data_IF_383407132499
#
_entry.id   IF_383407132499
#
_cell.length_a   1.000
_cell.length_b   1.000
_cell.length_c   1.000
_cell.angle_alpha   90.00
_cell.angle_beta   90.00
_cell.angle_gamma   90.00
#
_symmetry.space_group_name_H-M   'P 1'
#
loop_
_entity.id
_entity.type
_entity.pdbx_description
1 polymer ?
#
# COMPACT_ATOMS: atom_id res chain seq x y z
N UNK A 1 3.30 -10.46 11.25
CA UNK A 1 4.29 -10.44 12.02
C UNK A 1 5.37 -9.40 11.72
N UNK A 2 6.36 -9.19 10.78
CA UNK A 2 6.81 -8.68 10.13
C UNK A 2 7.11 -7.07 11.04
N UNK A 3 5.97 -6.63 11.20
CA UNK A 3 6.01 -5.28 12.04
C UNK A 3 6.41 -5.36 13.89
N UNK A 4 6.01 -6.65 13.94
CA UNK A 4 6.24 -7.10 15.60
C UNK A 4 8.18 -7.38 15.73
N UNK A 5 8.52 -8.14 14.72
CA UNK A 5 9.81 -8.13 14.96
C UNK A 5 11.24 -7.20 14.67
N UNK A 6 10.22 -6.40 13.55
CA UNK A 6 10.82 -5.38 13.36
C UNK A 6 10.99 -4.33 14.66
N UNK A 7 9.61 -4.44 15.56
CA UNK A 7 9.97 -3.69 16.59
C UNK A 7 10.16 -4.00 17.99
N UNK A 8 10.62 -5.21 18.22
CA UNK A 8 11.44 -6.06 19.10
C UNK A 8 12.89 -5.53 18.34
N UNK A 9 13.37 -5.72 17.47
CA UNK A 9 14.68 -5.70 17.18
C UNK A 9 15.27 -3.86 17.10
N UNK A 10 14.59 -2.88 17.10
CA UNK A 10 14.48 -1.90 17.46
C UNK A 10 14.29 -1.34 18.95
N UNK A 11 13.57 -2.16 19.61
CA UNK A 11 13.58 -2.14 21.12
C UNK A 11 14.87 -2.54 21.76
N UNK A 12 15.04 -3.80 21.17
CA UNK A 12 16.17 -4.54 21.78
C UNK A 12 17.91 -3.85 21.43
N UNK A 13 17.86 -3.07 20.49
CA UNK A 13 18.99 -2.02 20.27
C UNK A 13 19.09 -0.61 20.93
N UNK A 14 17.77 -0.37 21.18
CA UNK A 14 17.85 1.06 22.16
C UNK A 14 17.77 0.66 23.85
N UNK A 15 17.34 -0.50 24.24
CA UNK A 15 17.70 -1.11 25.35
C UNK A 15 19.20 -1.77 25.85
N UNK A 16 19.80 -2.14 24.71
CA UNK A 16 21.06 -2.30 25.08
C UNK A 16 22.54 -1.10 25.48
N UNK A 17 21.48 0.09 25.34
CA UNK A 17 22.17 1.20 25.68
C UNK A 17 21.98 1.74 26.91
N UNK A 18 20.92 1.30 27.32
CA UNK A 18 20.46 1.57 28.83
C UNK A 18 20.85 0.92 29.60
N UNK A 19 21.79 1.90 30.98
CA UNK A 19 22.84 1.50 32.11
C UNK A 19 22.06 0.61 33.30
N UNK A 20 20.70 1.38 33.66
CA UNK A 20 19.88 1.16 34.55
C UNK A 20 18.43 1.07 34.12
N UNK A 21 17.67 0.00 34.55
CA UNK A 21 16.13 0.01 33.80
C UNK A 21 15.61 0.35 34.81
N UNK A 22 16.18 0.76 36.65
CA UNK A 22 15.05 1.22 37.42
C UNK A 22 14.90 2.98 37.59
N UNK A 23 15.61 3.65 36.21
CA UNK A 23 15.62 5.12 35.72
C UNK A 23 14.28 4.66 34.31
N UNK A 24 12.95 5.14 35.14
CA UNK A 24 11.96 5.39 34.67
C UNK A 24 12.10 6.90 33.25
N UNK A 25 12.64 7.88 34.28
CA UNK A 25 13.05 8.50 32.64
C UNK A 25 13.89 8.35 31.91
N UNK A 26 14.90 7.61 32.06
CA UNK A 26 15.46 7.11 30.91
C UNK A 26 15.31 6.21 29.93
N UNK A 27 13.77 5.24 30.64
CA UNK A 27 13.11 4.05 29.73
C UNK A 27 12.01 4.96 29.16
N UNK A 28 11.40 6.34 30.08
CA UNK A 28 10.87 6.82 28.92
C UNK A 28 10.92 7.67 28.00
N UNK A 29 11.87 8.04 27.71
CA UNK A 29 13.25 8.95 26.57
C UNK A 29 13.09 7.43 25.78
N UNK A 30 13.51 6.43 26.02
CA UNK A 30 14.16 5.33 25.17
C UNK A 30 12.74 5.11 24.29
N UNK A 31 11.60 4.69 25.20
CA UNK A 31 10.67 4.67 24.73
C UNK A 31 9.29 5.28 23.40
N UNK A 32 9.78 6.70 24.04
CA UNK A 32 9.41 7.85 23.03
C UNK A 32 9.95 8.09 21.83
N UNK A 33 11.34 7.53 21.59
CA UNK A 33 12.38 7.17 20.66
C UNK A 33 12.11 5.99 19.78
N UNK A 34 11.55 4.84 20.66
CA UNK A 34 11.09 3.75 19.95
C UNK A 34 9.76 4.12 19.30
N UNK A 35 8.85 4.60 20.02
CA UNK A 35 7.62 5.34 19.49
C UNK A 35 7.65 5.83 18.24
N UNK A 36 8.49 7.06 17.75
CA UNK A 36 8.91 7.83 16.64
C UNK A 36 9.10 6.87 15.82
N UNK A 37 10.26 5.40 15.69
CA UNK A 37 11.37 5.17 14.95
C UNK A 37 10.35 4.02 14.36
N UNK A 38 9.25 3.03 15.19
CA UNK A 38 8.17 2.49 14.26
C UNK A 38 6.93 2.77 13.73
N UNK A 39 6.65 4.00 13.96
CA UNK A 39 5.63 4.84 13.56
C UNK A 39 5.54 4.55 12.36
N UNK A 40 6.32 5.22 11.11
CA UNK A 40 6.03 5.37 9.39
C UNK A 40 6.49 4.15 9.26
N UNK A 41 6.59 2.97 9.60
CA UNK A 41 6.70 1.66 8.89
C UNK A 41 5.41 0.63 9.54
N UNK A 42 5.28 0.59 10.54
CA UNK A 42 3.56 0.39 11.00
C UNK A 42 2.69 1.02 10.42
N UNK A 43 2.62 2.17 10.78
CA UNK A 43 1.87 2.75 10.00
C UNK A 43 1.24 2.42 9.07
N UNK A 44 2.42 2.36 7.77
CA UNK A 44 2.34 2.42 6.49
C UNK A 44 1.81 0.66 6.19
N UNK A 45 2.06 0.13 6.77
CA UNK A 45 1.65 -1.39 6.47
C UNK A 45 0.53 -1.57 6.95
N UNK A 46 0.05 -1.10 8.33
CA UNK A 46 -1.21 -1.56 8.61
C UNK A 46 -2.27 -0.56 7.70
N UNK A 47 -2.41 0.67 7.41
CA UNK A 47 -2.87 1.23 6.13
C UNK A 47 -2.93 0.68 4.96
N UNK A 48 -1.95 0.34 4.58
CA UNK A 48 -2.28 -0.89 3.45
C UNK A 48 -2.75 -1.68 3.50
N UNK A 49 -2.39 -2.62 4.37
CA UNK A 49 -3.15 -3.81 4.39
C UNK A 49 -4.76 -3.68 4.44
N UNK A 50 -5.27 -2.26 5.59
CA UNK A 50 -6.64 -2.16 5.27
C UNK A 50 -7.23 -1.44 4.43
N UNK A 51 -6.45 -0.94 3.22
CA UNK A 51 -6.66 -0.56 2.32
C UNK A 51 -6.71 -1.68 1.26
N UNK A 52 -6.34 -2.43 0.90
CA UNK A 52 -5.99 -3.63 0.07
C UNK A 52 -7.21 -4.51 0.90
N UNK A 53 -7.50 -5.18 1.84
CA UNK A 53 -8.63 -5.45 2.40
C UNK A 53 -9.70 -4.96 1.99
N UNK A 54 -10.22 -3.59 1.57
CA UNK A 54 -11.04 -2.98 1.60
C UNK A 54 -11.16 -2.93 0.38
N UNK A 55 -10.26 -3.08 -0.69
CA UNK A 55 -10.28 -3.07 -1.89
C UNK A 55 -11.09 -4.30 -2.78
N UNK A 56 -10.24 -5.83 -1.94
CA UNK A 56 -10.92 -7.00 -2.37
C UNK A 56 -12.10 -7.39 -1.81
N UNK A 57 -12.50 -6.70 -0.33
CA UNK A 57 -13.73 -7.20 -0.10
C UNK A 57 -15.19 -6.24 -0.43
N UNK A 58 -14.46 -5.44 -1.33
CA UNK A 58 -16.16 -4.78 -1.94
C UNK A 58 -16.09 -5.45 -3.41
N UNK A 59 -17.54 -4.80 -3.57
CA UNK A 59 -17.93 -5.19 -4.65
C UNK A 59 -18.12 -3.99 -5.41
N UNK A 60 -18.22 -4.19 -7.02
CA UNK A 60 -18.53 -2.88 -8.04
C UNK A 60 -18.23 -2.83 -9.26
N UNK A 61 -17.77 -2.16 -9.87
CA UNK A 61 -17.38 -1.93 -11.30
C UNK A 61 -16.43 -1.13 -11.00
N UNK A 62 -15.93 -0.25 -10.19
CA UNK A 62 -14.97 0.23 -9.37
C UNK A 62 -13.70 -0.65 -8.60
N UNK A 63 -14.38 -1.34 -7.92
CA UNK A 63 -13.64 -2.63 -7.33
C UNK A 63 -12.67 -3.14 -8.14
N UNK A 64 -13.89 -3.82 -9.47
CA UNK A 64 -13.73 -5.06 -10.03
C UNK A 64 -12.30 -4.21 -11.05
N UNK A 65 -12.66 -3.44 -11.64
CA UNK A 65 -11.29 -2.57 -12.15
C UNK A 65 -9.45 -2.40 -11.66
N UNK A 66 -9.99 -2.08 -10.01
CA UNK A 66 -8.69 -2.09 -9.61
C UNK A 66 -8.36 -3.64 -9.11
N UNK A 67 -8.89 -4.54 -8.80
CA UNK A 67 -8.36 -5.58 -8.04
C UNK A 67 -7.96 -6.26 -9.95
N UNK A 68 -8.74 -6.10 -10.91
CA UNK A 68 -8.09 -6.70 -12.05
C UNK A 68 -6.47 -5.78 -12.63
N UNK A 69 -6.59 -4.31 -12.14
CA UNK A 69 -5.68 -3.45 -12.76
C UNK A 69 -4.42 -4.75 -11.71
N UNK A 70 -4.38 -4.69 -10.12
CA UNK A 70 -3.77 -4.80 -8.72
C UNK A 70 -2.97 -6.16 -9.47
N UNK A 71 -4.00 -7.15 -10.15
CA UNK A 71 -3.32 -8.62 -10.86
C UNK A 71 -2.50 -8.56 -11.70
N UNK A 72 -2.63 -7.76 -13.06
CA UNK A 72 -1.91 -7.11 -14.07
C UNK A 72 -0.67 -6.64 -13.63
N UNK A 73 -0.62 -5.66 -13.21
CA UNK A 73 0.42 -5.06 -11.94
C UNK A 73 0.90 -5.82 -11.65
N UNK A 74 0.95 -6.75 -10.80
CA UNK A 74 1.99 -7.41 -10.39
C UNK A 74 2.51 -9.13 -11.33
N UNK A 75 0.70 -9.09 -12.30
CA UNK A 75 1.82 -10.74 -13.00
C UNK A 75 2.85 -9.96 -14.23
N UNK A 76 2.71 -8.58 -14.36
CA UNK A 76 3.90 -7.74 -15.28
C UNK A 76 5.13 -7.53 -14.60
N UNK A 77 5.09 -7.01 -13.28
CA UNK A 77 5.91 -6.86 -12.48
C UNK A 77 6.76 -7.92 -12.18
N UNK A 78 6.34 -9.24 -12.66
CA UNK A 78 6.89 -10.71 -12.37
C UNK A 78 7.46 -10.54 -13.83
N UNK A 79 7.38 -10.00 -14.78
CA UNK A 79 7.96 -10.21 -16.38
C UNK A 79 9.34 -8.76 -16.64
N UNK A 80 9.02 -7.79 -15.80
CA UNK A 80 10.12 -6.84 -15.93
C UNK A 80 10.83 -6.78 -14.85
N UNK A 81 10.59 -7.16 -13.84
CA UNK A 81 11.20 -6.10 -12.37
C UNK A 81 11.51 -7.47 -11.44
N UNK A 82 12.93 -7.85 -11.90
CA UNK A 82 13.48 -9.02 -11.01
C UNK A 82 13.74 -8.59 -9.46
N UNK A 83 13.77 -7.29 -8.88
CA UNK A 83 13.12 -7.13 -8.04
C UNK A 83 12.68 -5.87 -7.77
N UNK A 84 11.89 -5.33 -6.46
CA UNK A 84 11.79 -4.88 -5.20
C UNK A 84 10.11 -5.41 -4.43
N UNK A 85 9.36 -5.75 -5.48
CA UNK A 85 8.03 -6.14 -5.23
C UNK A 85 7.53 -6.96 -4.37
N UNK A 86 8.97 -8.26 -4.40
CA UNK A 86 8.19 -9.38 -4.19
C UNK A 86 8.73 -9.29 -2.40
N UNK A 87 9.92 -8.57 -2.47
CA UNK A 87 10.84 -8.11 -1.40
C UNK A 87 10.31 -7.50 -0.56
N UNK A 88 9.53 -6.42 -0.98
CA UNK A 88 8.44 -5.57 0.05
C UNK A 88 7.47 -6.00 0.36
N UNK A 89 7.00 -6.77 -0.68
CA UNK A 89 5.66 -7.83 0.01
C UNK A 89 6.02 -8.70 0.84
N UNK A 90 7.19 -9.19 0.91
CA UNK A 90 7.87 -10.22 1.91
C UNK A 90 8.13 -9.36 2.91
N UNK A 91 7.95 -8.04 3.29
CA UNK A 91 8.63 -7.42 4.13
C UNK A 91 10.23 -7.27 4.59
N UNK A 92 10.83 -7.72 3.99
CA UNK A 92 12.41 -7.49 3.54
C UNK A 92 13.04 -6.23 3.55
N UNK A 93 12.27 -5.35 2.50
CA UNK A 93 12.66 -3.70 2.12
C UNK A 93 12.24 -2.78 3.27
N UNK A 94 12.72 -2.49 4.31
CA UNK A 94 12.14 -1.27 5.46
C UNK A 94 12.17 -0.20 4.67
N UNK A 95 11.16 0.19 3.88
CA UNK A 95 11.16 1.75 3.06
C UNK A 95 9.64 2.27 2.88
N UNK A 96 9.25 2.85 3.78
CA UNK A 96 7.76 2.80 3.60
C UNK A 96 7.28 3.92 2.57
N UNK A 97 8.52 4.51 2.24
CA UNK A 97 8.26 5.60 1.28
C UNK A 97 8.14 4.98 -0.45
N UNK A 98 9.28 3.64 -0.56
CA UNK A 98 9.20 2.93 -2.09
C UNK A 98 7.49 1.72 -1.81
N UNK A 99 6.80 1.44 -0.39
CA UNK A 99 5.94 0.98 -0.71
C UNK A 99 4.38 1.74 -0.76
N UNK A 100 4.50 3.10 -0.55
CA UNK A 100 3.77 4.24 -0.80
C UNK A 100 3.69 4.34 -2.90
N UNK A 101 5.33 4.10 -2.59
CA UNK A 101 4.90 4.86 -4.13
C UNK A 101 4.67 3.43 -5.01
N UNK A 102 4.80 2.17 -5.03
CA UNK A 102 4.65 1.34 -5.24
C UNK A 102 2.97 1.14 -5.54
N UNK A 103 2.30 1.55 -4.33
CA UNK A 103 0.66 1.57 -4.52
C UNK A 103 0.45 2.71 -4.91
N UNK A 104 0.93 3.84 -5.34
CA UNK A 104 0.45 4.97 -6.16
C UNK A 104 0.85 4.41 -7.40
N UNK A 105 1.43 3.71 -7.72
CA UNK A 105 2.67 2.81 -9.46
C UNK A 105 1.11 2.34 -10.03
N UNK A 106 0.70 0.97 -9.20
CA UNK A 106 -0.27 0.66 -9.42
C UNK A 106 -1.69 0.84 -9.55
N UNK A 107 -1.77 2.05 -8.78
CA UNK A 107 -3.09 2.71 -8.72
C UNK A 107 -3.48 3.40 -10.58
N UNK A 108 -2.11 4.37 -10.97
CA UNK A 108 -1.95 4.87 -11.80
C UNK A 108 -2.27 3.57 -13.01
N UNK A 109 -1.33 2.42 -12.69
CA UNK A 109 -1.65 1.33 -13.80
C UNK A 109 -2.90 1.24 -14.26
N UNK A 110 -3.61 0.86 -13.06
CA UNK A 110 -4.68 0.27 -12.54
C UNK A 110 -6.06 1.12 -13.67
N UNK A 111 -5.82 2.51 -13.86
CA UNK A 111 -6.10 3.84 -14.42
C UNK A 111 -5.93 3.65 -15.81
N UNK A 112 -4.30 3.08 -16.26
CA UNK A 112 -3.78 2.98 -17.65
C UNK A 112 -4.57 2.04 -18.27
N UNK A 113 -4.42 0.34 -17.61
CA UNK A 113 -5.63 -0.52 -17.73
C UNK A 113 -6.89 -0.17 -17.95
N UNK A 114 -7.29 0.75 -16.94
CA UNK A 114 -8.59 0.85 -18.19
C UNK A 114 -9.42 1.60 -19.22
N UNK A 115 -8.06 2.04 -19.63
CA UNK A 115 -7.72 3.07 -21.01
C UNK A 115 -7.20 2.02 -22.05
N UNK A 116 -6.32 1.43 -21.74
CA UNK A 116 -5.91 0.40 -22.69
C UNK A 116 -6.13 -1.35 -22.76
N UNK A 117 -6.80 -1.83 -22.29
CA UNK A 117 -6.98 -3.21 -22.11
C UNK A 117 -8.25 -3.68 -22.42
N UNK A 118 -8.61 -4.63 -23.17
CA UNK A 118 -9.73 -5.30 -23.26
C UNK A 118 -10.63 -5.51 -22.50
N UNK A 119 -11.84 -5.45 -22.62
CA UNK A 119 -12.99 -5.68 -21.53
C UNK A 119 -13.43 -7.03 -21.33
N UNK A 120 -13.66 -7.83 -20.30
CA UNK A 120 -13.95 -8.80 -20.71
C UNK A 120 -15.57 -9.00 -20.85
N UNK A 121 -15.48 -9.84 -22.35
CA UNK A 121 -16.83 -9.63 -22.90
C UNK A 121 -16.41 -8.53 -24.64
N UNK A 122 -15.13 -7.81 -24.62
CA UNK A 122 -14.87 -7.52 -25.37
C UNK A 122 -13.47 -7.40 -26.14
N UNK A 123 -13.01 -7.92 -27.01
CA UNK A 123 -11.80 -8.21 -27.60
C UNK A 123 -11.03 -7.12 -28.33
N UNK A 124 -11.35 -5.86 -28.12
CA UNK A 124 -10.93 -4.59 -29.25
C UNK A 124 -10.33 -3.86 -28.01
N UNK A 125 -9.87 -2.95 -28.48
CA UNK A 125 -9.43 -1.61 -27.04
C UNK A 125 -10.45 -0.93 -27.81
N UNK A 126 -10.66 -0.08 -26.39
CA UNK A 126 -11.68 1.11 -26.77
C UNK A 126 -12.01 1.92 -27.82
N UNK A 127 -12.67 1.82 -28.52
CA UNK A 127 -12.69 2.78 -29.69
C UNK A 127 -13.09 4.54 -29.29
N UNK A 128 -12.39 5.27 -29.88
CA UNK A 128 -12.65 6.97 -29.76
C UNK A 128 -14.09 7.36 -29.21
N UNK A 129 -15.07 6.83 -29.53
CA UNK A 129 -16.08 7.13 -28.82
C UNK A 129 -16.93 7.01 -27.42
N UNK A 130 -15.72 5.82 -26.97
CA UNK A 130 -15.97 5.24 -25.57
C UNK A 130 -15.14 5.73 -24.55
N UNK A 131 -14.33 6.87 -24.71
CA UNK A 131 -13.63 7.52 -24.04
C UNK A 131 -14.31 8.64 -22.59
N UNK A 132 -15.03 9.29 -23.23
CA UNK A 132 -15.75 10.12 -22.35
C UNK A 132 -16.71 9.21 -21.13
N UNK A 133 -16.90 7.67 -21.43
CA UNK A 133 -17.31 6.89 -20.58
C UNK A 133 -16.56 6.25 -19.58
N UNK A 134 -15.27 6.24 -19.94
CA UNK A 134 -14.10 5.62 -19.50
C UNK A 134 -13.68 6.72 -18.64
N UNK A 135 -13.43 7.81 -18.89
CA UNK A 135 -13.39 9.33 -17.94
C UNK A 135 -13.59 9.19 -16.84
N UNK A 136 -15.37 9.16 -16.73
CA UNK A 136 -16.43 9.24 -15.56
C UNK A 136 -16.41 7.86 -14.77
N UNK A 137 -15.80 6.43 -15.43
CA UNK A 137 -15.38 5.23 -14.72
C UNK A 137 -14.17 5.83 -13.64
N UNK A 138 -13.06 6.38 -14.81
CA UNK A 138 -11.80 6.53 -13.79
C UNK A 138 -11.75 7.90 -13.26
N UNK A 139 -12.87 8.72 -13.40
CA UNK A 139 -13.08 9.35 -12.11
C UNK A 139 -13.89 8.80 -10.43
N UNK A 140 -14.87 8.16 -10.79
CA UNK A 140 -15.36 6.50 -10.01
C UNK A 140 -14.36 6.22 -9.31
N UNK A 141 -13.39 5.73 -10.12
CA UNK A 141 -12.34 4.88 -9.57
C UNK A 141 -11.48 5.70 -8.45
N UNK A 142 -11.06 7.14 -8.93
CA UNK A 142 -10.28 7.80 -7.77
C UNK A 142 -11.41 8.09 -7.11
N UNK A 143 -12.50 8.31 -7.10
CA UNK A 143 -13.28 8.66 -5.99
C UNK A 143 -13.42 7.47 -5.44
N UNK A 144 -13.48 6.29 -5.35
CA UNK A 144 -14.06 5.21 -4.85
C UNK A 144 -12.44 5.01 -3.44
N UNK A 145 -10.93 5.16 -4.03
CA UNK A 145 -10.49 5.14 -3.52
C UNK A 145 -9.65 6.03 -2.86
N UNK A 146 -10.12 7.44 -2.86
CA UNK A 146 -10.50 8.28 -2.20
C UNK A 146 -11.66 8.13 -0.14
N UNK A 147 -12.41 7.61 -0.89
CA UNK A 147 -13.13 7.12 0.54
C UNK A 147 -12.56 6.17 1.45
N UNK A 148 -12.22 5.14 0.57
CA UNK A 148 -11.60 3.57 1.20
C UNK A 148 -10.22 4.21 1.84
N UNK A 149 -9.59 4.81 1.15
CA UNK A 149 -7.98 5.02 1.69
C UNK A 149 -7.92 6.38 2.43
N UNK A 150 -8.68 7.08 2.31
CA UNK A 150 -8.33 8.25 2.90
C UNK A 150 -8.93 8.17 4.82
N UNK A 151 -9.86 7.46 5.46
CA UNK A 151 -10.40 7.32 6.65
C UNK A 151 -9.07 6.39 6.94
N UNK A 152 -8.68 5.63 6.23
CA UNK A 152 -7.26 4.78 6.78
C UNK A 152 -6.16 5.25 6.71
N UNK A 153 -5.75 6.28 6.38
CA UNK A 153 -5.00 7.38 5.89
C UNK A 153 -4.78 8.01 7.08
N UNK A 154 -5.99 8.64 7.63
CA UNK A 154 -6.36 9.71 8.45
C UNK A 154 -6.45 8.93 10.19
N UNK A 155 -6.22 7.66 10.32
CA UNK A 155 -6.40 6.85 11.37
C UNK A 155 -5.19 6.11 11.94
N UNK A 156 -3.95 6.52 10.60
CA UNK A 156 -3.03 6.23 10.81
C UNK A 156 -2.04 7.24 10.92
N UNK A 157 -2.03 8.46 10.89
CA UNK A 157 -1.34 10.23 10.95
C UNK A 157 -1.09 10.22 12.32
#
# INVERSE_FOLDING_TARGET
MTVALNDVVILSDLLAHVESFGNWDEISAVLKKWHHMRKPLASTINAMSMSWAGIFAAHGEAFDTMQEGAFKFYRKGAEYSDQPVSLLAAGILKSPSLLVRNSITMKVFSIWVLFTHPRPGNKSAPQFYAYPLLLVKALNVIWTIGVVMGPVMWAEM
#
